data_IF_524679885846
#
_entry.id   IF_524679885846
#
_cell.length_a   1.000
_cell.length_b   1.000
_cell.length_c   1.000
_cell.angle_alpha   90.00
_cell.angle_beta   90.00
_cell.angle_gamma   90.00
#
_symmetry.space_group_name_H-M   'P 1'
#
loop_
_entity.id
_entity.type
_entity.pdbx_description
1 polymer ?
#
# COMPACT_ATOMS: atom_id res chain seq x y z
N UNK A 1 17.88 -56.31 24.52
CA UNK A 1 18.76 -55.08 23.27
C UNK A 1 18.15 -55.07 22.52
N UNK A 2 16.90 -54.29 21.96
CA UNK A 2 16.55 -53.80 21.01
C UNK A 2 17.02 -52.52 19.92
N UNK A 3 17.54 -53.74 19.13
CA UNK A 3 17.80 -52.56 18.11
C UNK A 3 16.99 -52.62 16.98
N UNK A 4 16.58 -50.90 17.24
CA UNK A 4 15.30 -50.42 16.30
C UNK A 4 15.93 -50.20 14.59
N UNK A 5 14.76 -50.73 14.24
CA UNK A 5 15.37 -50.67 12.65
C UNK A 5 13.96 -49.45 12.13
N UNK A 6 14.61 -48.48 11.87
CA UNK A 6 13.85 -47.75 10.97
C UNK A 6 14.64 -46.34 10.09
N UNK A 7 15.29 -47.03 8.96
CA UNK A 7 16.05 -46.12 8.29
C UNK A 7 15.18 -46.17 6.98
N UNK A 8 13.87 -45.46 6.91
CA UNK A 8 13.02 -45.19 6.07
C UNK A 8 13.31 -44.46 5.61
N UNK A 9 13.99 -44.41 3.75
CA UNK A 9 14.65 -43.12 2.95
C UNK A 9 12.86 -42.85 2.55
N UNK A 10 12.52 -41.67 2.34
CA UNK A 10 11.17 -41.34 1.65
C UNK A 10 11.96 -40.85 0.40
N UNK A 11 11.59 -41.47 -0.32
CA UNK A 11 11.47 -41.16 -1.71
C UNK A 11 11.30 -40.07 -2.48
N UNK A 12 11.94 -39.65 -3.27
CA UNK A 12 12.03 -38.17 -4.24
C UNK A 12 11.03 -37.60 -5.04
N UNK A 13 10.08 -38.32 -4.62
CA UNK A 13 8.69 -37.99 -5.21
C UNK A 13 7.68 -37.33 -4.60
N UNK A 14 7.54 -36.76 -3.57
CA UNK A 14 6.90 -35.55 -3.19
C UNK A 14 7.36 -34.15 -2.87
N UNK A 15 8.12 -33.55 -4.33
CA UNK A 15 8.44 -32.14 -4.23
C UNK A 15 7.43 -31.72 -4.44
N UNK A 16 5.89 -31.60 -3.73
CA UNK A 16 4.76 -30.67 -3.91
C UNK A 16 5.45 -29.32 -4.02
N UNK A 17 5.06 -28.43 -4.87
CA UNK A 17 5.45 -27.28 -5.25
C UNK A 17 5.80 -26.64 -3.92
N UNK A 18 6.43 -26.37 -2.72
CA UNK A 18 6.66 -25.70 -1.78
C UNK A 18 6.75 -24.58 -1.74
N UNK A 19 5.98 -23.84 -1.57
CA UNK A 19 5.81 -22.23 -1.77
C UNK A 19 6.41 -21.62 -0.66
N UNK A 20 7.35 -21.60 -0.82
CA UNK A 20 8.45 -21.17 0.21
C UNK A 20 7.91 -19.72 0.57
N UNK A 21 7.13 -19.78 1.97
CA UNK A 21 6.75 -17.93 2.27
C UNK A 21 7.76 -17.04 3.28
N UNK A 22 7.30 -16.39 3.72
CA UNK A 22 7.89 -15.44 4.20
C UNK A 22 8.56 -15.66 5.89
N UNK A 23 8.12 -16.85 6.07
CA UNK A 23 8.01 -17.37 7.21
C UNK A 23 8.93 -18.33 6.95
N UNK A 24 9.02 -19.35 6.08
CA UNK A 24 9.81 -20.00 5.94
C UNK A 24 11.46 -19.97 5.45
N UNK A 25 11.71 -18.78 4.64
CA UNK A 25 12.71 -17.98 4.62
C UNK A 25 13.41 -17.40 5.91
N UNK A 26 12.64 -16.81 6.66
CA UNK A 26 13.05 -16.55 8.19
C UNK A 26 13.87 -17.68 8.94
N UNK A 27 12.77 -18.88 9.19
CA UNK A 27 13.16 -19.94 9.79
C UNK A 27 14.33 -20.64 9.49
N UNK A 28 14.42 -20.76 7.45
CA UNK A 28 15.43 -21.21 6.97
C UNK A 28 17.16 -20.39 7.10
N UNK A 29 17.08 -18.94 7.77
CA UNK A 29 18.20 -17.95 7.79
C UNK A 29 17.84 -18.20 9.26
N UNK A 30 17.66 -18.27 10.48
CA UNK A 30 17.91 -18.38 11.48
C UNK A 30 18.37 -20.08 11.70
N UNK A 31 18.03 -21.09 10.96
CA UNK A 31 18.86 -22.21 10.96
C UNK A 31 20.69 -22.17 10.44
N UNK A 32 20.36 -21.35 9.91
CA UNK A 32 21.98 -21.32 9.11
C UNK A 32 22.62 -20.30 10.10
N UNK A 33 22.22 -19.33 10.67
CA UNK A 33 22.69 -17.65 10.99
C UNK A 33 22.24 -17.85 12.30
N UNK A 34 21.86 -19.08 13.12
CA UNK A 34 21.68 -19.17 14.46
C UNK A 34 21.21 -17.50 15.27
N UNK A 35 20.06 -17.03 14.73
CA UNK A 35 18.75 -15.65 15.00
C UNK A 35 18.27 -16.71 16.28
N UNK A 36 18.22 -15.66 17.04
CA UNK A 36 17.10 -16.05 18.33
C UNK A 36 15.67 -15.87 17.77
N UNK A 37 15.10 -17.11 18.32
CA UNK A 37 13.47 -16.76 18.28
C UNK A 37 12.78 -15.89 18.68
N UNK A 38 13.78 -14.64 19.41
CA UNK A 38 12.80 -13.13 19.85
C UNK A 38 13.15 -12.70 18.39
N UNK A 39 14.31 -12.61 17.84
CA UNK A 39 14.29 -11.72 16.49
C UNK A 39 13.28 -11.79 15.56
N UNK A 40 13.59 -13.04 15.16
CA UNK A 40 12.98 -13.63 14.64
C UNK A 40 10.75 -13.21 14.42
N UNK A 41 10.52 -13.31 15.90
CA UNK A 41 8.82 -13.20 15.99
C UNK A 41 9.07 -11.74 16.35
N UNK A 42 10.01 -10.69 16.82
CA UNK A 42 10.06 -9.08 16.36
C UNK A 42 10.00 -9.19 14.66
N UNK A 43 10.55 -9.35 14.35
CA UNK A 43 10.72 -9.31 12.60
C UNK A 43 9.55 -9.41 12.15
N UNK A 44 8.66 -10.65 12.18
CA UNK A 44 7.66 -11.00 11.97
C UNK A 44 6.77 -9.96 12.22
N UNK A 45 6.41 -9.76 13.48
CA UNK A 45 5.70 -8.55 14.01
C UNK A 45 5.89 -7.63 13.11
N UNK A 46 6.91 -7.08 12.95
CA UNK A 46 7.21 -5.79 12.44
C UNK A 46 6.32 -5.97 10.91
N UNK A 47 6.80 -6.70 10.09
CA UNK A 47 6.37 -7.38 8.86
C UNK A 47 4.66 -7.00 8.50
N UNK A 48 4.35 -7.55 9.35
CA UNK A 48 2.81 -7.60 9.81
C UNK A 48 1.95 -6.41 10.05
N UNK A 49 2.16 -5.39 11.15
CA UNK A 49 2.02 -4.44 11.63
C UNK A 49 2.14 -3.43 10.09
N UNK A 50 3.37 -3.21 9.86
CA UNK A 50 3.82 -2.62 8.59
C UNK A 50 3.13 -2.88 6.94
N UNK A 51 2.91 -4.48 6.53
CA UNK A 51 1.68 -4.53 5.93
C UNK A 51 -0.11 -4.23 6.27
N UNK A 52 -0.17 -4.82 7.14
CA UNK A 52 -1.61 -4.26 7.68
C UNK A 52 -2.49 -3.21 7.52
N UNK A 53 -1.83 -2.41 8.35
CA UNK A 53 -2.51 -1.55 8.87
C UNK A 53 -2.19 0.27 7.60
N UNK A 54 -0.99 -0.04 6.89
CA UNK A 54 -0.63 1.17 6.03
C UNK A 54 -1.41 0.84 4.81
N UNK A 55 -1.87 -0.71 4.40
CA UNK A 55 -2.84 -1.24 3.16
C UNK A 55 -4.38 -0.77 3.37
N UNK A 56 -4.52 -1.22 4.96
CA UNK A 56 -6.28 -0.92 5.45
C UNK A 56 -6.31 0.42 5.17
N UNK A 57 -5.78 1.38 5.27
CA UNK A 57 -5.85 2.91 5.56
C UNK A 57 -5.79 3.51 3.87
N UNK A 58 -4.88 2.84 3.27
CA UNK A 58 -5.32 3.11 1.51
C UNK A 58 -6.52 2.71 1.14
N UNK A 59 -6.68 1.47 1.35
CA UNK A 59 -8.14 0.90 0.82
C UNK A 59 -9.32 1.64 1.28
N UNK A 60 -9.36 2.00 2.76
CA UNK A 60 -10.41 2.74 3.27
C UNK A 60 -10.39 4.50 2.63
N UNK A 61 -9.41 4.93 2.25
CA UNK A 61 -9.56 6.22 1.88
C UNK A 61 -9.82 6.33 0.09
N UNK A 62 -9.09 4.83 -0.39
CA UNK A 62 -9.75 4.55 -1.51
C UNK A 62 -11.60 4.68 -2.25
N UNK A 63 -11.59 3.78 -1.12
CA UNK A 63 -13.44 3.31 -0.38
C UNK A 63 -14.17 5.10 -0.57
N UNK A 64 -13.65 5.83 -0.07
CA UNK A 64 -14.26 7.38 0.32
C UNK A 64 -14.00 8.30 -0.76
N UNK A 65 -12.98 8.52 -1.67
CA UNK A 65 -12.69 8.64 -2.25
C UNK A 65 -13.67 8.50 -3.67
N UNK A 66 -13.44 7.16 -3.74
CA UNK A 66 -14.78 6.42 -5.32
C UNK A 66 -16.20 6.73 -4.85
N UNK A 67 -16.40 6.49 -3.35
CA UNK A 67 -18.00 6.89 -3.52
C UNK A 67 -18.42 8.14 -3.27
N UNK A 68 -17.16 9.25 -3.28
CA UNK A 68 -17.96 11.06 -3.32
C UNK A 68 -17.50 11.23 -5.42
N UNK A 69 -16.85 10.56 -5.99
CA UNK A 69 -16.61 10.45 -7.14
C UNK A 69 -17.29 9.24 -8.37
N UNK A 70 -18.43 9.12 -8.62
CA UNK A 70 -18.69 8.20 -9.31
C UNK A 70 -18.45 8.18 -10.83
N UNK A 71 -17.96 8.95 -10.97
CA UNK A 71 -17.38 8.97 -13.03
C UNK A 71 -16.00 8.75 -12.14
N UNK A 72 -15.41 8.76 -11.38
CA UNK A 72 -13.95 7.90 -11.63
C UNK A 72 -14.38 6.70 -10.43
N UNK A 73 -15.29 5.89 -10.04
CA UNK A 73 -15.69 4.39 -9.34
C UNK A 73 -16.09 3.78 -10.77
N UNK A 74 -16.72 4.36 -11.91
CA UNK A 74 -17.19 3.68 -13.12
C UNK A 74 -16.22 3.55 -14.30
N UNK A 75 -14.74 4.23 -14.28
CA UNK A 75 -13.89 4.59 -14.88
C UNK A 75 -13.10 3.31 -14.52
N UNK A 76 -12.65 3.05 -13.46
CA UNK A 76 -12.50 2.40 -12.21
C UNK A 76 -12.97 0.70 -12.51
N UNK A 77 -14.20 0.64 -12.30
CA UNK A 77 -15.16 -0.51 -12.74
C UNK A 77 -14.97 -1.23 -13.99
N UNK A 78 -15.35 0.32 -15.10
CA UNK A 78 -15.25 -0.29 -16.68
C UNK A 78 -13.73 -1.20 -17.03
N UNK A 79 -12.57 -0.59 -16.10
CA UNK A 79 -11.10 -0.75 -16.55
C UNK A 79 -11.41 -2.46 -16.37
N UNK A 80 -11.79 -2.83 -15.02
CA UNK A 80 -12.10 -4.31 -14.05
C UNK A 80 -12.75 -5.36 -15.15
N UNK A 81 -14.01 -4.31 -15.79
CA UNK A 81 -15.04 -5.29 -16.58
C UNK A 81 -13.77 -5.81 -17.87
N UNK A 82 -13.01 -4.90 -18.27
CA UNK A 82 -12.15 -4.55 -19.49
C UNK A 82 -11.21 -5.99 -19.40
N UNK A 83 -10.54 -5.59 -18.31
CA UNK A 83 -9.41 -6.07 -18.20
C UNK A 83 -9.78 -7.99 -17.41
N UNK A 84 -10.59 -8.54 -16.56
CA UNK A 84 -11.11 -9.58 -15.74
C UNK A 84 -12.33 -10.03 -15.95
N UNK A 85 -13.34 -8.82 -16.28
CA UNK A 85 -14.95 -9.38 -16.79
C UNK A 85 -15.12 -9.17 -14.99
N UNK A 86 -16.87 -9.67 -14.92
CA UNK A 86 -17.23 -9.70 -13.53
C UNK A 86 -16.79 -10.64 -12.65
N UNK A 87 -16.46 -12.21 -13.07
CA UNK A 87 -16.20 -12.99 -11.58
C UNK A 87 -14.42 -13.80 -11.62
N UNK A 88 -13.85 -13.17 -13.06
CA UNK A 88 -12.36 -14.15 -12.70
C UNK A 88 -11.39 -13.17 -11.65
N UNK A 89 -10.71 -14.23 -11.15
CA UNK A 89 -9.49 -13.73 -9.82
C UNK A 89 -8.41 -13.37 -10.68
N UNK A 90 -8.54 -11.93 -10.01
CA UNK A 90 -7.27 -11.18 -10.60
C UNK A 90 -5.67 -11.85 -10.77
N UNK A 91 -5.18 -11.75 -11.42
CA UNK A 91 -3.87 -12.78 -11.63
C UNK A 91 -2.71 -10.94 -11.94
N UNK A 92 -1.48 -11.33 -11.72
CA UNK A 92 -0.44 -10.78 -11.90
C UNK A 92 -0.12 -10.09 -12.90
N UNK A 93 -0.37 -10.63 -14.24
CA UNK A 93 -0.65 -10.13 -15.75
C UNK A 93 -1.79 -9.04 -15.81
N UNK A 94 -2.72 -9.36 -14.84
CA UNK A 94 -4.41 -8.49 -15.27
C UNK A 94 -3.78 -7.39 -14.29
N UNK A 95 -3.21 -7.10 -12.93
CA UNK A 95 -2.95 -6.17 -11.83
C UNK A 95 -1.74 -5.22 -13.05
N UNK A 96 -1.13 -5.81 -13.37
CA UNK A 96 -0.37 -4.81 -14.40
C UNK A 96 -1.41 -3.97 -15.55
N UNK A 97 -2.33 -4.55 -16.33
CA UNK A 97 -2.98 -3.31 -16.91
C UNK A 97 -3.82 -2.89 -16.59
N UNK A 98 -4.41 -2.82 -15.10
CA UNK A 98 -5.36 -2.23 -14.17
C UNK A 98 -4.63 -0.98 -13.51
N UNK A 99 -4.04 0.44 -15.03
CA UNK A 99 -3.16 1.53 -15.34
C UNK A 99 -3.90 2.60 -14.40
N UNK A 100 -5.50 2.57 -14.81
CA UNK A 100 -6.44 3.70 -14.04
C UNK A 100 -6.79 3.59 -12.64
N UNK A 101 -7.11 2.22 -12.08
CA UNK A 101 -7.13 1.87 -10.92
C UNK A 101 -5.92 2.73 -9.80
N UNK A 102 -4.66 2.27 -10.67
CA UNK A 102 -2.88 2.31 -9.92
C UNK A 102 -3.08 4.40 -9.91
N UNK A 103 -3.45 4.52 -10.97
CA UNK A 103 -3.40 6.19 -10.82
C UNK A 103 -4.49 6.65 -9.70
N UNK A 104 -5.44 6.02 -9.63
CA UNK A 104 -6.46 6.44 -7.80
C UNK A 104 -5.90 5.96 -6.99
N UNK A 105 -5.18 4.99 -6.51
CA UNK A 105 -4.50 4.59 -5.99
C UNK A 105 -3.00 5.70 -5.74
N UNK A 106 -2.79 5.63 -6.47
CA UNK A 106 -1.22 6.98 -6.46
C UNK A 106 -2.23 8.36 -5.85
N UNK A 107 -3.35 8.68 -6.22
CA UNK A 107 -4.39 10.01 -6.15
C UNK A 107 -4.48 10.07 -4.67
N UNK A 108 -4.76 9.00 -4.19
CA UNK A 108 -5.56 8.92 -2.40
C UNK A 108 -4.14 8.14 -1.98
N UNK A 109 -2.93 8.10 -1.87
CA UNK A 109 -1.49 7.95 -1.74
C UNK A 109 -0.97 9.28 -1.47
N UNK A 110 -1.41 10.47 -2.22
CA UNK A 110 -0.80 11.75 -2.43
C UNK A 110 -1.61 12.51 -1.49
N UNK A 111 -2.92 12.45 -1.52
CA UNK A 111 -3.86 13.45 -0.72
C UNK A 111 -3.95 12.59 0.81
N UNK A 112 -3.55 10.83 1.35
CA UNK A 112 -4.31 10.67 2.27
C UNK A 112 -2.72 9.56 1.96
N UNK A 113 -1.83 9.80 2.43
CA UNK A 113 -0.38 9.07 2.64
C UNK A 113 -0.69 8.00 3.91
N UNK A 114 -0.62 6.71 3.87
CA UNK A 114 -0.93 6.33 5.26
C UNK A 114 0.37 6.60 6.20
N UNK A 115 1.69 7.03 6.13
CA UNK A 115 2.40 7.11 7.07
C UNK A 115 2.48 8.87 6.69
N UNK A 116 1.58 9.60 7.16
CA UNK A 116 2.30 11.20 6.89
C UNK A 116 3.60 12.30 6.99
N UNK A 117 4.04 11.81 8.17
CA UNK A 117 5.21 12.06 8.71
C UNK A 117 6.22 11.21 8.78
N UNK A 118 7.16 11.40 8.61
CA UNK A 118 8.76 10.98 8.89
C UNK A 118 9.73 11.58 9.37
N UNK A 119 10.65 10.94 10.14
CA UNK A 119 11.45 11.24 11.32
C UNK A 119 13.12 10.51 10.99
N UNK A 120 14.55 11.40 11.17
CA UNK A 120 15.56 11.27 10.61
C UNK A 120 16.37 12.20 11.97
N UNK A 121 17.10 11.25 12.70
CA UNK A 121 18.35 12.14 13.59
C UNK A 121 19.38 11.80 13.00
N UNK A 122 20.41 13.01 12.65
CA UNK A 122 21.49 13.30 12.44
C UNK A 122 22.50 12.86 13.39
N UNK A 123 23.50 11.40 12.73
CA UNK A 123 24.62 11.25 13.72
C UNK A 123 25.73 12.17 14.01
N UNK A 124 25.87 12.58 12.98
CA UNK A 124 26.86 14.04 12.70
C UNK A 124 26.19 15.22 12.33
N UNK A 125 27.54 16.06 11.94
CA UNK A 125 26.86 17.41 11.49
C UNK A 125 27.00 17.61 9.91
N UNK A 126 25.45 18.38 9.44
CA UNK A 126 25.47 17.88 8.26
C UNK A 126 25.13 19.90 7.66
N UNK A 127 25.08 19.83 6.34
CA UNK A 127 24.70 21.01 5.93
C UNK A 127 23.30 20.31 4.72
N UNK A 128 22.55 21.01 4.86
CA UNK A 128 21.42 20.53 3.94
C UNK A 128 21.61 21.50 2.46
N UNK A 129 20.98 20.74 1.38
CA UNK A 129 21.26 21.69 0.23
C UNK A 129 21.35 23.31 -0.31
N UNK A 130 19.73 23.74 0.61
CA UNK A 130 19.88 24.88 0.92
C UNK A 130 20.57 25.88 1.54
N UNK A 131 21.59 25.16 2.32
CA UNK A 131 23.11 25.71 3.18
C UNK A 131 22.57 25.72 4.68
N UNK A 132 21.85 25.26 5.15
CA UNK A 132 21.24 25.18 6.96
C UNK A 132 21.91 23.91 7.25
N UNK A 133 23.21 24.58 8.25
CA UNK A 133 23.95 24.00 8.99
C UNK A 133 22.71 23.30 10.14
N UNK A 134 23.05 21.82 10.17
CA UNK A 134 22.23 20.38 10.80
C UNK A 134 23.17 20.13 12.29
N UNK A 135 23.04 20.52 13.26
CA UNK A 135 24.03 19.99 14.73
C UNK A 135 24.00 18.40 14.54
N UNK A 136 25.09 17.63 15.06
CA UNK A 136 24.63 16.13 15.86
C UNK A 136 24.04 16.41 16.76
N UNK A 137 22.54 14.81 16.23
CA UNK A 137 21.66 14.47 17.05
C UNK A 137 20.36 15.24 16.54
N UNK A 138 20.57 15.75 15.97
CA UNK A 138 19.44 16.55 15.42
C UNK A 138 17.55 15.51 14.85
N UNK A 139 16.79 16.03 15.58
CA UNK A 139 15.81 15.08 14.34
C UNK A 139 15.13 16.09 13.94
N UNK A 140 15.18 15.88 12.45
CA UNK A 140 14.64 16.31 11.09
C UNK A 140 13.58 15.38 10.60
N UNK A 141 12.07 15.97 10.64
CA UNK A 141 11.03 15.66 10.32
C UNK A 141 10.52 15.94 8.68
N UNK A 142 9.97 15.10 8.02
CA UNK A 142 9.17 15.92 7.18
C UNK A 142 7.85 15.17 6.72
N UNK A 143 7.11 16.10 5.78
CA UNK A 143 5.69 15.35 6.17
C UNK A 143 5.77 15.39 4.54
N UNK A 144 5.53 13.44 4.00
CA UNK A 144 4.68 13.59 2.93
C UNK A 144 3.18 14.48 2.67
N UNK A 145 2.55 14.23 3.40
CA UNK A 145 0.87 14.67 3.32
C UNK A 145 1.00 16.45 3.18
N UNK A 146 1.96 16.95 4.28
CA UNK A 146 2.29 18.50 3.28
C UNK A 146 3.12 18.66 1.77
N UNK A 147 3.80 18.22 1.78
CA UNK A 147 4.56 18.03 0.30
C UNK A 147 3.95 17.83 -0.41
N UNK A 148 2.74 16.68 -0.37
CA UNK A 148 1.58 16.39 -1.41
C UNK A 148 0.68 16.97 -1.66
N UNK A 149 0.90 18.29 -0.88
CA UNK A 149 -0.08 19.37 -1.16
C UNK A 149 0.49 20.77 -2.04
N UNK A 150 1.59 21.05 -1.75
CA UNK A 150 2.09 21.92 -2.01
C UNK A 150 2.30 22.39 -3.30
N UNK A 151 1.11 23.86 -3.58
CA UNK A 151 1.00 24.57 -4.63
C UNK A 151 2.06 24.57 -5.74
N UNK A 152 3.01 24.97 -5.49
CA UNK A 152 4.66 24.74 -6.09
C UNK A 152 4.77 23.49 -6.73
N UNK A 153 4.09 22.50 -6.35
CA UNK A 153 4.66 20.99 -6.84
C UNK A 153 3.50 20.69 -7.65
N UNK A 154 2.32 21.09 -6.85
CA UNK A 154 0.97 20.69 -7.42
C UNK A 154 0.05 21.31 -7.63
N UNK A 155 0.45 22.42 -8.58
CA UNK A 155 -0.37 23.37 -9.03
C UNK A 155 -1.84 23.58 -8.00
N UNK A 156 -2.19 24.70 -8.35
CA UNK A 156 -3.31 25.38 -7.83
C UNK A 156 -4.42 24.51 -7.48
N UNK A 157 -4.70 23.29 -7.79
CA UNK A 157 -5.86 21.93 -7.36
C UNK A 157 -5.03 20.82 -6.58
N UNK A 158 -4.02 21.35 -6.17
CA UNK A 158 -3.29 20.43 -5.18
C UNK A 158 -4.20 19.72 -4.22
N UNK A 159 -4.97 20.41 -3.76
CA UNK A 159 -5.71 19.46 -2.98
C UNK A 159 -7.47 19.22 -3.36
N UNK A 160 -7.52 18.81 -4.92
CA UNK A 160 -8.33 18.80 -5.19
C UNK A 160 -7.74 16.56 -5.55
N UNK A 161 -9.07 15.60 -5.67
CA UNK A 161 -8.98 14.52 -6.02
C UNK A 161 -9.25 14.46 -7.68
N UNK A 162 -7.56 14.36 -8.21
CA UNK A 162 -7.89 13.95 -9.66
C UNK A 162 -6.52 12.65 -10.04
N UNK A 163 -7.73 11.77 -10.98
CA UNK A 163 -6.65 10.80 -10.91
C UNK A 163 -6.04 10.83 -12.13
N UNK A 164 -6.78 11.58 -13.05
CA UNK A 164 -6.23 12.08 -14.66
C UNK A 164 -4.12 12.70 -14.33
N UNK A 165 -3.90 13.25 -13.08
CA UNK A 165 -3.02 13.79 -13.03
C UNK A 165 -1.82 12.80 -13.17
N UNK A 166 -1.90 11.60 -12.77
CA UNK A 166 -0.90 10.51 -13.13
C UNK A 166 -1.12 10.02 -14.52
N UNK A 167 -1.94 10.42 -15.28
CA UNK A 167 -1.76 10.00 -17.05
C UNK A 167 -0.57 10.67 -17.75
N UNK A 168 -0.61 9.89 -18.85
CA UNK A 168 0.45 9.99 -19.93
C UNK A 168 0.53 12.04 -19.97
N UNK A 169 -0.51 12.95 -19.89
CA UNK A 169 -0.32 14.47 -20.34
C UNK A 169 0.49 14.66 -19.39
N UNK A 170 0.35 14.30 -17.80
CA UNK A 170 0.73 15.05 -16.54
C UNK A 170 1.85 14.71 -15.91
N UNK A 171 2.09 13.21 -15.99
CA UNK A 171 2.91 12.09 -15.43
C UNK A 171 4.03 12.64 -15.07
N UNK A 172 4.80 13.40 -16.83
CA UNK A 172 5.83 13.88 -16.76
C UNK A 172 6.46 14.94 -15.99
N UNK A 173 5.53 15.47 -15.30
CA UNK A 173 5.72 16.85 -14.30
C UNK A 173 6.25 16.50 -13.30
N UNK A 174 6.33 14.85 -12.64
CA UNK A 174 6.16 14.32 -11.88
C UNK A 174 7.35 14.06 -11.20
N UNK A 175 8.49 15.40 -10.49
CA UNK A 175 9.68 14.99 -10.02
C UNK A 175 10.06 13.94 -9.10
N UNK A 176 11.56 13.31 -8.61
CA UNK A 176 12.08 12.85 -7.66
C UNK A 176 11.50 13.66 -6.50
N UNK A 177 10.92 12.77 -5.15
CA UNK A 177 10.59 13.44 -3.99
C UNK A 177 9.67 14.44 -4.31
N UNK A 178 8.74 14.74 -5.24
CA UNK A 178 7.16 15.19 -4.98
C UNK A 178 6.49 14.12 -4.46
N UNK A 179 6.27 13.07 -4.81
CA UNK A 179 5.79 12.12 -4.64
C UNK A 179 6.46 10.76 -3.57
N UNK A 180 6.26 11.27 -2.68
CA UNK A 180 6.80 10.00 -1.70
C UNK A 180 5.96 9.44 -0.82
N UNK A 181 5.08 8.81 -0.71
CA UNK A 181 3.82 8.02 -0.19
C UNK A 181 4.78 6.48 0.14
N UNK A 182 5.61 6.27 -0.01
CA UNK A 182 6.11 5.13 0.61
C UNK A 182 7.68 5.38 1.00
N UNK A 183 7.82 6.96 1.17
CA UNK A 183 9.55 7.41 1.27
C UNK A 183 10.08 7.53 0.30
N UNK A 184 11.14 7.55 0.79
CA UNK A 184 12.56 7.51 -0.70
C UNK A 184 13.88 7.07 0.01
N UNK A 185 14.97 7.02 -0.69
CA UNK A 185 16.43 6.37 -0.27
C UNK A 185 16.36 5.60 0.25
N UNK A 186 17.46 5.01 0.87
CA UNK A 186 17.93 3.73 1.45
C UNK A 186 16.74 2.83 1.92
N UNK A 187 16.23 3.87 2.69
CA UNK A 187 15.32 3.29 3.96
C UNK A 187 13.43 3.67 2.79
N UNK A 188 13.62 3.27 1.85
CA UNK A 188 12.34 3.63 1.07
C UNK A 188 11.57 2.14 1.26
N UNK A 189 10.18 2.22 1.63
CA UNK A 189 9.11 1.19 2.37
C UNK A 189 10.02 -0.63 1.34
N UNK A 190 10.12 -1.23 1.75
CA UNK A 190 10.32 -2.50 1.07
C UNK A 190 9.52 -3.47 0.75
N UNK A 191 8.28 -3.07 1.06
CA UNK A 191 6.71 -3.17 0.78
C UNK A 191 6.09 -2.57 -0.37
N UNK A 192 6.68 -1.78 -0.49
CA UNK A 192 5.90 -1.04 -1.99
C UNK A 192 5.28 -1.81 -2.74
N UNK A 193 6.03 -2.74 -3.56
CA UNK A 193 5.21 -3.30 -4.86
C UNK A 193 4.14 -4.56 -4.08
N UNK A 194 4.47 -4.76 -2.94
CA UNK A 194 3.06 -5.73 -2.18
C UNK A 194 2.02 -5.16 -1.79
N UNK A 195 2.45 -3.37 -1.07
CA UNK A 195 1.21 -2.87 -0.80
C UNK A 195 0.60 -1.90 -2.19
N UNK A 196 1.00 -1.93 -3.32
CA UNK A 196 0.44 -1.81 -4.75
C UNK A 196 -0.52 -3.10 -4.88
N UNK A 197 0.18 -4.09 -5.02
CA UNK A 197 -0.33 -5.57 -5.58
C UNK A 197 -1.80 -5.79 -4.83
N UNK A 198 -1.30 -6.09 -3.72
CA UNK A 198 -2.17 -6.09 -2.53
C UNK A 198 -3.60 -5.07 -2.48
N UNK A 199 -3.36 -4.13 -2.59
CA UNK A 199 -4.43 -2.90 -2.92
C UNK A 199 -5.48 -3.28 -3.94
N UNK A 200 -4.23 -3.23 -5.27
CA UNK A 200 -5.45 -3.39 -6.39
C UNK A 200 -5.91 -5.08 -6.27
N UNK A 201 -5.61 -6.04 -5.90
CA UNK A 201 -6.53 -6.81 -5.90
C UNK A 201 -7.58 -7.31 -4.99
N UNK A 202 -7.48 -6.70 -3.82
CA UNK A 202 -7.95 -6.54 -3.10
C UNK A 202 -9.35 -5.56 -3.43
N UNK A 203 -9.01 -4.23 -3.87
CA UNK A 203 -9.66 -3.16 -4.48
C UNK A 203 -10.91 -3.81 -5.92
N UNK A 204 -9.83 -4.73 -6.63
CA UNK A 204 -10.62 -5.45 -7.32
C UNK A 204 -12.04 -6.17 -7.27
N UNK A 205 -11.60 -6.93 -6.20
CA UNK A 205 -12.37 -8.24 -5.76
C UNK A 205 -13.49 -7.32 -5.12
N UNK A 206 -13.65 -6.50 -4.42
CA UNK A 206 -14.56 -5.72 -4.16
C UNK A 206 -15.52 -5.04 -5.13
N UNK A 207 -14.96 -4.67 -5.91
CA UNK A 207 -15.67 -3.37 -6.80
C UNK A 207 -16.50 -4.55 -8.32
N UNK A 208 -15.78 -5.85 -7.67
CA UNK A 208 -16.19 -7.01 -8.42
C UNK A 208 -17.56 -7.46 -7.80
N UNK A 209 -17.75 -7.65 -6.71
CA UNK A 209 -18.63 -7.96 -5.63
C UNK A 209 -20.32 -6.84 -5.06
N UNK A 210 -19.41 -5.62 -4.78
CA UNK A 210 -20.11 -4.77 -4.19
C UNK A 210 -20.19 -3.25 -5.22
N UNK A 211 -21.25 -2.66 -5.18
CA UNK A 211 -21.42 -1.27 -5.02
C UNK A 211 -21.24 -0.43 -3.77
N UNK A 212 -20.36 0.46 -3.61
CA UNK A 212 -20.46 1.32 -2.55
C UNK A 212 -21.40 2.52 -2.69
N UNK A 213 -21.56 3.29 -1.59
CA UNK A 213 -22.96 4.34 -1.98
C UNK A 213 -22.42 4.96 -0.64
N UNK A 214 -22.61 6.86 -1.24
CA UNK A 214 -22.09 7.44 0.20
C UNK A 214 -23.78 7.11 1.02
N UNK A 215 -23.07 7.71 2.55
CA UNK A 215 -24.02 8.28 3.89
C UNK A 215 -24.47 9.29 3.59
N UNK A 216 -25.05 9.65 3.54
CA UNK A 216 -25.43 11.15 3.16
C UNK A 216 -25.09 12.04 5.21
N UNK A 217 -24.16 12.93 4.85
CA UNK A 217 -24.56 13.76 5.96
C UNK A 217 -23.06 12.93 7.16
N UNK A 218 -22.46 11.96 6.56
CA UNK A 218 -21.16 10.95 6.85
C UNK A 218 -19.85 11.91 6.43
N UNK A 219 -18.78 12.43 7.56
CA UNK A 219 -17.61 13.09 7.21
C UNK A 219 -16.81 12.38 7.81
N UNK A 220 -15.52 11.67 7.07
CA UNK A 220 -14.62 10.76 7.70
C UNK A 220 -13.60 12.08 8.65
N UNK A 221 -13.58 11.45 9.77
CA UNK A 221 -12.53 12.83 10.61
C UNK A 221 -11.46 12.10 10.81
N UNK A 222 -10.26 12.94 9.64
CA UNK A 222 -9.08 12.21 10.15
C UNK A 222 -7.79 12.75 11.09
N UNK A 223 -8.00 11.68 11.50
CA UNK A 223 -6.67 11.48 12.77
C UNK A 223 -5.28 11.05 11.97
N UNK A 224 -4.27 11.70 13.10
CA UNK A 224 -2.75 11.27 12.29
C UNK A 224 -2.29 11.08 13.82
N UNK A 225 -2.13 9.46 13.66
CA UNK A 225 -0.98 8.75 14.60
C UNK A 225 0.16 8.12 14.16
N UNK A 226 0.06 7.10 14.31
CA UNK A 226 1.25 6.53 13.23
C UNK A 226 1.06 5.95 12.18
N UNK A 227 -0.18 5.91 11.63
CA UNK A 227 -0.56 6.24 10.55
C UNK A 227 -1.77 6.91 10.36
N UNK A 228 -2.41 7.37 9.60
CA UNK A 228 -3.35 8.40 9.10
C UNK A 228 -4.40 7.55 9.04
N UNK A 229 -5.80 7.59 9.58
CA UNK A 229 -6.86 7.00 9.55
C UNK A 229 -8.09 7.91 9.73
N UNK A 230 -9.38 7.27 9.64
CA UNK A 230 -10.67 7.73 10.21
C UNK A 230 -10.91 7.38 11.48
N UNK A 231 -11.22 8.42 12.36
CA UNK A 231 -11.45 8.18 13.78
C UNK A 231 -12.79 7.69 14.31
N UNK A 232 -13.79 8.66 13.45
CA UNK A 232 -15.27 7.71 13.68
C UNK A 232 -15.48 6.92 12.70
N UNK A 233 -14.32 6.37 12.23
CA UNK A 233 -15.04 4.83 10.70
C UNK A 233 -15.16 5.10 9.73
N UNK A 234 -15.45 4.47 8.73
CA UNK A 234 -15.73 5.00 7.57
C UNK A 234 -17.28 4.21 6.74
N UNK A 235 -18.39 5.35 7.23
CA UNK A 235 -19.83 4.19 6.92
C UNK A 235 -19.67 5.22 5.29
N UNK A 236 -20.18 3.82 5.14
CA UNK A 236 -20.62 3.38 3.71
C UNK A 236 -21.65 2.52 3.23
N UNK A 237 -22.43 2.56 2.41
CA UNK A 237 -23.69 1.88 2.20
C UNK A 237 -23.33 0.79 0.72
N UNK A 238 -23.27 -0.60 1.86
CA UNK A 238 -22.63 -1.50 0.42
C UNK A 238 -23.90 -2.61 0.14
N UNK A 239 -24.46 -2.56 -1.47
CA UNK A 239 -24.62 -3.15 -2.02
C UNK A 239 -24.34 -4.51 -2.77
N UNK A 240 -24.37 -5.54 -3.01
CA UNK A 240 -23.85 -6.50 -3.91
C UNK A 240 -23.95 -6.55 -4.91
N UNK A 241 -23.36 -6.48 -5.80
CA UNK A 241 -23.50 -6.35 -7.42
C UNK A 241 -23.87 -7.75 -8.18
N UNK A 242 -24.86 -7.95 -8.94
CA UNK A 242 -25.61 -9.18 -9.59
C UNK A 242 -24.75 -9.38 -10.52
N UNK A 243 -23.42 -10.84 -10.46
CA UNK A 243 -22.82 -11.10 -11.87
C UNK A 243 -23.30 -11.14 -12.69
N UNK A 244 -24.63 -11.25 -13.21
CA UNK A 244 -25.46 -11.45 -14.35
C UNK A 244 -25.82 -10.12 -15.16
N UNK A 245 -26.20 -9.08 -14.48
CA UNK A 245 -26.83 -8.20 -14.90
C UNK A 245 -25.34 -6.67 -15.07
N UNK A 246 -24.73 -6.86 -16.73
CA UNK A 246 -23.58 -6.22 -17.33
C UNK A 246 -24.87 -5.56 -17.83
#
# INVERSE_FOLDING_TARGET
EAKEKSGEILSDDEKSVRHDNLLDHFLQHQAENGLSTKYLRDMLLNFMVAGRDTTASLLTWTVWYLVNHPDVADKVYNEIMDVLGPTSSPEFDHIKKLKYQKQVLNEVLRLRPPVPLNSRQSVEEDILPNGHYIPPHTTITYSAYVTHRLPQFWGEDANKFDPDRWGPERSGSIKPFMFVPFHAGPRICLGQNLAYTTAQVALTRLLQNFVFKPVTGFEPKQYFDLILFSRNGMEVRVEKRNPLEC
#
